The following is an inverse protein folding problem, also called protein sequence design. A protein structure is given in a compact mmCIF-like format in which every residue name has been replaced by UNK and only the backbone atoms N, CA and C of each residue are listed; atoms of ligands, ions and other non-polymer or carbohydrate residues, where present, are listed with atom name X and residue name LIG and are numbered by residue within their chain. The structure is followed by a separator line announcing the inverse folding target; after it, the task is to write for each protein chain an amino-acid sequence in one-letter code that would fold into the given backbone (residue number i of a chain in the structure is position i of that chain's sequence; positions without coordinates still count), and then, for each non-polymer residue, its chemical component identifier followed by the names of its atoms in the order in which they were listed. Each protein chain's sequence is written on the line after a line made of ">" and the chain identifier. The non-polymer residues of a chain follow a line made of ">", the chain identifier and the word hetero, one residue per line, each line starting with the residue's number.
data_IF_615604078682
#
_entry.id   IF_615604078682
#
_cell.length_a   1.000
_cell.length_b   1.000
_cell.length_c   1.000
_cell.angle_alpha   90.00
_cell.angle_beta   90.00
_cell.angle_gamma   90.00
#
_symmetry.space_group_name_H-M   'P 1'
#
loop_
_entity.id
_entity.type
_entity.pdbx_description
1 polymer ?
#
# COMPACT_ATOMS: atom_id res chain seq x y z
N UNK A 1 10.77 -16.39 4.06
CA UNK A 1 12.07 -15.29 3.53
C UNK A 1 12.00 -16.46 2.69
N UNK A 2 12.61 -17.27 2.12
CA UNK A 2 13.20 -17.80 1.00
C UNK A 2 12.01 -17.62 -0.24
N UNK A 3 10.92 -17.10 0.18
CA UNK A 3 10.05 -17.10 -1.42
C UNK A 3 9.82 -15.87 -1.56
N UNK A 4 10.44 -15.03 -0.77
CA UNK A 4 10.26 -13.50 -1.30
C UNK A 4 11.17 -13.20 -2.14
N UNK A 5 10.88 -12.66 -3.29
CA UNK A 5 11.94 -11.71 -4.45
C UNK A 5 11.92 -10.30 -4.51
N UNK A 6 13.08 -9.86 -4.13
CA UNK A 6 12.47 -8.29 -4.77
C UNK A 6 13.05 -7.60 -6.24
N UNK A 7 12.47 -6.83 -7.07
CA UNK A 7 12.70 -6.24 -7.93
C UNK A 7 12.86 -4.96 -7.84
N UNK A 8 13.78 -4.27 -8.97
CA UNK A 8 14.02 -2.98 -8.71
C UNK A 8 14.38 -2.20 -10.12
N UNK A 9 13.90 -1.11 -10.84
CA UNK A 9 14.46 -0.28 -11.76
C UNK A 9 15.49 0.89 -11.71
N UNK A 10 16.36 0.13 -11.21
CA UNK A 10 17.91 1.00 -10.96
C UNK A 10 17.40 2.33 -9.33
N UNK A 11 16.25 1.71 -8.39
CA UNK A 11 15.90 2.27 -7.66
C UNK A 11 16.16 2.04 -6.28
N UNK A 12 17.06 1.08 -6.22
CA UNK A 12 17.64 0.40 -5.16
C UNK A 12 17.96 1.33 -3.67
N UNK A 13 18.86 1.68 -4.11
CA UNK A 13 19.48 3.02 -2.74
C UNK A 13 18.17 4.05 -2.28
N UNK A 14 17.80 4.21 -3.50
CA UNK A 14 16.76 5.33 -3.04
C UNK A 14 15.44 5.04 -2.43
N UNK A 15 15.02 3.61 -2.96
CA UNK A 15 14.05 3.25 -1.91
C UNK A 15 14.12 2.38 -0.76
N UNK A 16 15.41 2.26 -0.28
CA UNK A 16 16.10 1.78 0.78
C UNK A 16 16.19 0.50 1.58
N UNK A 17 16.09 -0.15 -0.02
CA UNK A 17 16.47 -1.61 -0.43
C UNK A 17 17.71 -2.20 0.21
N UNK A 18 18.86 -1.32 0.45
CA UNK A 18 20.16 -2.09 0.66
C UNK A 18 19.81 -2.92 1.93
N UNK A 19 19.43 -2.59 3.08
CA UNK A 19 19.55 -3.99 3.94
C UNK A 19 18.94 -5.40 3.34
N UNK A 20 17.85 -5.09 3.17
CA UNK A 20 17.94 -6.54 2.15
C UNK A 20 19.03 -7.06 0.96
N UNK A 21 19.28 -6.07 0.50
CA UNK A 21 20.42 -6.47 -0.29
C UNK A 21 21.39 -6.46 -0.10
N UNK A 22 22.31 -6.48 1.13
CA UNK A 22 23.50 -6.65 1.59
C UNK A 22 23.31 -8.36 2.21
N UNK A 23 21.83 -8.50 2.73
CA UNK A 23 21.36 -9.52 3.63
C UNK A 23 21.52 -10.91 2.40
N UNK A 24 20.32 -10.64 1.33
CA UNK A 24 19.97 -11.59 0.21
C UNK A 24 20.71 -11.55 -0.75
N UNK A 25 21.40 -10.71 -1.11
CA UNK A 25 22.38 -10.39 -2.53
C UNK A 25 21.46 -10.40 -3.52
N UNK A 26 22.01 -9.90 -4.95
CA UNK A 26 21.68 -9.88 -6.10
C UNK A 26 21.28 -11.04 -6.70
N UNK A 27 20.31 -11.31 -7.47
CA UNK A 27 19.98 -12.88 -8.26
C UNK A 27 21.05 -13.01 -9.88
N UNK A 28 21.62 -13.59 -9.87
CA UNK A 28 22.31 -13.57 -11.37
C UNK A 28 22.09 -15.01 -11.56
N UNK A 29 22.47 -15.76 -12.77
CA UNK A 29 22.17 -17.23 -13.14
C UNK A 29 23.71 -17.89 -13.18
N UNK A 30 24.78 -16.97 -13.21
CA UNK A 30 25.99 -17.53 -13.54
C UNK A 30 26.73 -17.47 -12.11
N UNK A 31 26.12 -16.35 -11.41
CA UNK A 31 27.08 -15.28 -10.21
C UNK A 31 27.74 -13.96 -11.11
N UNK A 32 28.05 -13.59 -9.91
CA UNK A 32 28.88 -12.27 -10.43
C UNK A 32 30.11 -11.48 -9.31
N UNK A 33 31.25 -11.08 -9.89
CA UNK A 33 31.92 -11.05 -8.79
C UNK A 33 31.81 -9.34 -8.53
N UNK A 34 31.99 -9.00 -7.05
CA UNK A 34 31.22 -7.51 -6.83
C UNK A 34 32.36 -6.95 -7.10
N UNK A 35 32.87 -5.96 -8.22
CA UNK A 35 34.30 -5.48 -8.63
C UNK A 35 34.82 -4.50 -7.82
N UNK A 36 33.87 -3.88 -7.23
CA UNK A 36 33.93 -2.86 -6.07
C UNK A 36 34.70 -3.18 -4.77
N UNK A 37 34.05 -4.79 -4.43
CA UNK A 37 35.08 -5.17 -3.31
C UNK A 37 36.54 -5.83 -4.01
N UNK A 38 36.88 -6.23 -5.50
CA UNK A 38 37.59 -6.60 -6.00
C UNK A 38 38.70 -5.06 -5.37
N UNK A 39 38.48 -4.07 -5.97
CA UNK A 39 38.99 -2.93 -6.22
C UNK A 39 39.05 -2.07 -4.54
N UNK A 40 38.84 -2.51 -3.93
CA UNK A 40 38.54 -2.17 -2.46
C UNK A 40 37.41 -0.84 -2.49
N UNK A 41 36.97 -0.45 -3.21
CA UNK A 41 35.84 0.81 -3.31
C UNK A 41 35.00 0.57 -2.15
N UNK A 42 34.83 1.82 -1.39
CA UNK A 42 33.60 1.66 -0.55
C UNK A 42 32.52 1.64 -1.25
N UNK A 43 31.31 1.18 -0.75
CA UNK A 43 29.86 1.34 -1.41
C UNK A 43 28.90 1.13 -0.17
N UNK A 44 27.63 1.28 -0.75
CA UNK A 44 26.34 1.23 0.74
C UNK A 44 25.98 -0.09 0.32
N UNK A 45 25.95 -0.54 -0.90
CA UNK A 45 25.81 -1.98 -1.59
C UNK A 45 26.52 -2.93 -1.76
N UNK A 46 26.88 -4.27 -1.04
CA UNK A 46 27.21 -5.53 -1.45
C UNK A 46 26.65 -5.74 -3.13
N UNK A 47 27.10 -5.66 -4.33
CA UNK A 47 26.36 -5.78 -5.45
C UNK A 47 27.76 -7.31 -5.87
N UNK A 48 27.06 -8.42 -4.75
CA UNK A 48 27.71 -9.66 -4.85
C UNK A 48 26.47 -10.41 -5.29
N UNK A 49 26.54 -11.13 -6.87
CA UNK A 49 25.65 -11.91 -7.51
C UNK A 49 25.74 -13.34 -7.60
N UNK A 50 24.44 -14.18 -7.09
CA UNK A 50 24.33 -15.18 -6.94
C UNK A 50 23.45 -16.08 -7.74
N UNK A 51 23.11 -17.67 -7.74
CA UNK A 51 22.04 -18.00 -8.56
C UNK A 51 20.69 -18.19 -7.35
N UNK A 52 21.41 -17.63 -6.10
CA UNK A 52 20.70 -17.53 -4.71
C UNK A 52 19.98 -16.64 -3.90
N UNK A 53 20.41 -15.45 -5.10
CA UNK A 53 20.26 -13.99 -4.35
C UNK A 53 18.52 -13.72 -4.51
N UNK A 54 18.16 -13.05 -3.67
CA UNK A 54 16.44 -12.78 -3.67
C UNK A 54 16.20 -11.12 -4.36
N UNK A 55 17.16 -10.43 -4.75
CA UNK A 55 16.85 -9.33 -5.32
C UNK A 55 17.51 -9.30 -7.06
N UNK A 56 16.31 -8.79 -7.59
CA UNK A 56 16.40 -8.57 -9.24
C UNK A 56 16.51 -7.06 -9.63
N UNK A 57 17.89 -6.44 -10.14
CA UNK A 57 17.97 -5.33 -10.72
C UNK A 57 18.53 -4.95 -11.64
N UNK A 58 16.95 -4.36 -12.42
CA UNK A 58 16.48 -4.50 -13.94
C UNK A 58 17.61 -3.53 -14.75
N UNK A 59 17.88 -2.35 -13.98
CA UNK A 59 18.74 -1.09 -14.60
C UNK A 59 17.05 -0.25 -14.62
N UNK A 60 16.88 0.96 -15.21
CA UNK A 60 16.45 1.63 -15.80
C UNK A 60 14.52 1.07 -16.33
N UNK A 61 14.07 0.33 -16.18
CA UNK A 61 13.35 -0.39 -17.27
C UNK A 61 12.44 -0.80 -16.16
N UNK A 62 11.21 0.51 -16.04
CA UNK A 62 9.82 0.30 -15.38
C UNK A 62 8.71 -0.41 -15.98
N UNK A 63 8.79 -0.88 -17.10
CA UNK A 63 7.85 -1.74 -17.95
C UNK A 63 8.13 -3.00 -17.34
N UNK A 64 9.82 -3.39 -17.70
CA UNK A 64 10.11 -4.95 -17.39
C UNK A 64 9.96 -5.22 -15.94
N UNK A 65 9.89 -4.04 -14.86
CA UNK A 65 9.17 -4.20 -13.97
C UNK A 65 8.33 -4.93 -13.32
N UNK A 66 7.12 -4.85 -14.17
CA UNK A 66 5.66 -5.20 -14.87
C UNK A 66 5.44 -6.76 -15.33
N UNK A 67 6.18 -6.53 -16.29
CA UNK A 67 6.36 -7.90 -16.42
C UNK A 67 7.16 -9.18 -15.81
N UNK A 68 8.04 -8.57 -15.14
CA UNK A 68 8.83 -10.13 -14.30
C UNK A 68 7.71 -9.82 -13.11
N UNK A 69 6.95 -9.18 -12.35
CA UNK A 69 6.42 -9.06 -11.13
C UNK A 69 5.17 -10.16 -11.80
N UNK A 70 4.47 -10.11 -13.05
CA UNK A 70 3.34 -10.70 -13.55
C UNK A 70 4.00 -12.16 -13.81
N UNK A 71 5.30 -12.09 -14.42
CA UNK A 71 5.66 -13.66 -14.12
C UNK A 71 5.93 -14.39 -12.98
N UNK A 72 6.39 -13.53 -11.75
CA UNK A 72 6.95 -14.29 -10.75
C UNK A 72 5.82 -14.67 -9.61
N UNK A 73 4.95 -13.56 -9.88
CA UNK A 73 3.58 -13.24 -9.45
C UNK A 73 2.73 -14.69 -9.77
N UNK A 74 2.74 -15.09 -10.66
CA UNK A 74 2.24 -16.21 -11.56
C UNK A 74 2.61 -17.55 -11.57
N UNK A 75 3.88 -17.61 -10.67
CA UNK A 75 4.81 -18.80 -10.36
C UNK A 75 3.96 -19.76 -9.59
N UNK A 76 3.33 -19.59 -9.07
CA UNK A 76 2.06 -21.07 -8.20
C UNK A 76 1.22 -21.68 -9.28
N UNK A 77 0.80 -20.75 -10.33
CA UNK A 77 0.10 -21.52 -11.43
C UNK A 77 0.24 -21.96 -12.61
N UNK A 78 1.79 -21.99 -12.69
CA UNK A 78 2.76 -22.05 -13.95
C UNK A 78 3.11 -23.11 -13.32
N UNK A 79 4.12 -23.26 -12.25
CA UNK A 79 5.26 -24.71 -11.51
C UNK A 79 4.85 -24.53 -10.02
N UNK A 80 3.49 -24.60 -9.77
CA UNK A 80 2.48 -25.07 -8.50
C UNK A 80 3.75 -24.46 -7.23
N UNK A 81 4.67 -23.53 -7.70
CA UNK A 81 5.40 -22.57 -6.27
C UNK A 81 5.39 -21.40 -6.39
N UNK A 82 4.85 -20.91 -4.93
CA UNK A 82 4.16 -19.49 -4.77
C UNK A 82 5.74 -18.99 -4.54
N UNK A 83 5.87 -17.31 -5.42
CA UNK A 83 6.35 -16.73 -5.06
C UNK A 83 5.89 -15.77 -4.48
N UNK A 84 6.83 -14.86 -3.67
CA UNK A 84 5.95 -13.41 -3.15
C UNK A 84 6.63 -11.97 -3.73
N UNK A 85 6.92 -11.76 -4.78
CA UNK A 85 7.41 -10.57 -5.83
C UNK A 85 7.04 -9.45 -5.24
N UNK A 86 7.88 -8.40 -4.87
CA UNK A 86 7.96 -7.40 -3.84
C UNK A 86 9.04 -6.30 -5.05
N UNK A 87 8.09 -5.22 -5.68
CA UNK A 87 8.76 -4.83 -7.06
C UNK A 87 9.01 -2.98 -5.93
N UNK A 88 9.57 -2.59 -6.18
CA UNK A 88 9.67 -0.89 -5.70
C UNK A 88 10.01 -0.11 -7.13
N UNK A 89 9.07 0.96 -7.10
CA UNK A 89 9.36 1.87 -8.03
C UNK A 89 9.15 3.26 -7.50
N UNK A 90 10.03 4.49 -8.12
CA UNK A 90 9.22 5.52 -8.13
C UNK A 90 8.01 5.90 -8.40
N UNK A 91 6.85 6.39 -7.61
CA UNK A 91 5.59 6.38 -7.79
C UNK A 91 4.94 6.82 -8.97
N UNK A 92 5.65 8.46 -9.97
CA UNK A 92 5.07 8.84 -11.21
C UNK A 92 5.44 7.85 -12.14
N UNK A 93 6.51 6.92 -12.18
CA UNK A 93 6.85 5.95 -13.11
C UNK A 93 6.18 4.49 -12.97
N UNK A 94 5.34 4.86 -12.29
CA UNK A 94 4.01 3.61 -12.30
C UNK A 94 3.33 3.90 -14.13
N UNK A 95 3.67 5.20 -14.44
CA UNK A 95 2.74 5.20 -16.07
C UNK A 95 3.66 4.91 -17.01
N UNK A 96 4.62 4.56 -16.68
CA UNK A 96 5.48 3.86 -17.55
C UNK A 96 5.55 2.58 -18.01
N UNK A 97 4.46 1.70 -17.32
CA UNK A 97 4.27 0.20 -17.37
C UNK A 97 2.83 -0.21 -17.26
N UNK A 98 1.41 1.11 -17.07
CA UNK A 98 0.64 0.21 -16.85
C UNK A 98 -0.21 -0.56 -18.12
N UNK A 99 -0.02 -0.77 -19.30
CA UNK A 99 -0.40 -1.80 -19.98
C UNK A 99 -0.10 -2.88 -19.15
N UNK A 100 1.61 -3.12 -18.94
CA UNK A 100 1.65 -4.46 -18.27
C UNK A 100 1.63 -4.77 -16.89
N UNK A 101 1.11 -3.29 -16.33
CA UNK A 101 0.27 -3.51 -14.90
C UNK A 101 -1.30 -4.02 -14.96
N UNK A 102 -1.80 -3.72 -16.64
CA UNK A 102 -2.90 -4.11 -16.67
C UNK A 102 -3.05 -5.71 -16.66
N UNK A 103 -2.23 -5.56 -17.23
CA UNK A 103 -2.32 -7.14 -17.87
C UNK A 103 -2.11 -8.55 -16.63
N UNK A 104 -1.03 -8.05 -15.46
CA UNK A 104 -0.64 -8.27 -14.54
C UNK A 104 -1.91 -9.03 -13.54
N UNK A 105 -2.77 -7.44 -13.53
CA UNK A 105 -3.59 -7.74 -12.66
C UNK A 105 -4.92 -8.36 -13.48
N UNK A 106 -4.99 -8.60 -14.62
CA UNK A 106 -6.06 -9.08 -15.69
C UNK A 106 -5.99 -11.34 -15.37
N UNK A 107 -4.65 -11.03 -15.05
CA UNK A 107 -3.77 -12.95 -14.63
C UNK A 107 -3.97 -13.09 -13.43
N UNK A 108 -3.93 -12.12 -13.15
CA UNK A 108 -4.29 -12.69 -11.48
C UNK A 108 -2.75 -12.78 -10.73
N UNK A 109 -2.13 -12.15 -11.57
CA UNK A 109 -0.57 -12.48 -10.82
C UNK A 109 -0.89 -11.74 -9.26
N UNK A 110 0.00 -12.37 -8.27
CA UNK A 110 0.32 -12.01 -6.91
C UNK A 110 1.66 -11.24 -6.63
N UNK A 111 1.63 -9.92 -6.28
CA UNK A 111 2.40 -9.28 -5.96
C UNK A 111 2.13 -8.08 -4.92
N UNK A 112 3.25 -7.67 -4.85
CA UNK A 112 3.34 -6.54 -4.17
C UNK A 112 4.07 -5.03 -4.39
N UNK A 113 3.30 -4.37 -5.40
CA UNK A 113 4.49 -2.97 -5.81
C UNK A 113 4.05 -1.89 -4.64
N UNK A 114 5.78 -1.65 -4.07
CA UNK A 114 6.11 -0.58 -3.26
C UNK A 114 6.32 0.80 -4.49
N UNK A 115 5.67 1.70 -4.53
CA UNK A 115 5.54 3.07 -4.97
C UNK A 115 5.97 4.03 -3.70
N UNK A 116 7.82 4.42 -4.01
CA UNK A 116 8.22 5.06 -3.16
C UNK A 116 9.44 6.32 -3.78
N UNK A 117 9.59 7.63 -3.41
CA UNK A 117 8.70 8.50 -2.80
C UNK A 117 7.51 8.34 -4.04
N UNK A 118 6.01 8.61 -2.89
CA UNK A 118 5.22 8.95 -3.42
C UNK A 118 4.21 10.45 -3.01
N UNK A 119 3.63 10.69 -3.81
CA UNK A 119 2.82 12.40 -3.35
C UNK A 119 3.40 13.25 -4.19
N UNK A 120 3.21 14.65 -3.50
CA UNK A 120 3.63 15.86 -3.57
C UNK A 120 4.95 16.62 -2.45
N UNK A 121 4.28 16.16 -1.70
CA UNK A 121 5.04 16.12 0.16
C UNK A 121 6.38 15.38 0.15
N UNK A 122 7.09 14.96 -1.36
CA UNK A 122 8.34 14.24 -0.72
C UNK A 122 9.63 14.78 -0.80
N UNK A 123 10.52 13.77 -0.14
CA UNK A 123 11.76 14.48 0.25
C UNK A 123 12.67 15.47 -0.81
N UNK A 124 13.76 15.18 -0.85
CA UNK A 124 14.65 16.47 -1.72
C UNK A 124 14.43 15.54 -3.12
N UNK A 125 13.81 14.82 -3.60
CA UNK A 125 13.64 14.47 -5.18
C UNK A 125 13.46 15.25 -6.38
N UNK A 126 12.95 16.54 -6.10
CA UNK A 126 12.09 17.30 -6.82
C UNK A 126 10.78 17.04 -8.11
N UNK A 127 10.67 17.93 -8.52
CA UNK A 127 9.39 18.10 -9.08
C UNK A 127 9.30 16.93 -10.35
N UNK A 128 10.23 16.23 -10.91
CA UNK A 128 10.01 15.14 -12.03
C UNK A 128 9.89 13.87 -10.79
N UNK A 129 9.88 13.66 -9.53
CA UNK A 129 9.44 12.69 -9.01
C UNK A 129 7.89 13.00 -8.52
N UNK A 130 7.62 13.91 -8.31
CA UNK A 130 6.08 14.34 -7.59
C UNK A 130 5.10 13.68 -8.69
N UNK A 131 3.84 13.33 -7.75
CA UNK A 131 2.69 12.40 -8.50
C UNK A 131 1.79 12.68 -8.09
N UNK A 132 0.73 13.24 -9.05
CA UNK A 132 -0.39 13.45 -8.47
C UNK A 132 -1.58 12.75 -8.71
N UNK A 133 -2.23 11.84 -10.10
CA UNK A 133 -2.80 11.15 -9.94
C UNK A 133 -2.76 9.30 -10.24
N UNK A 134 -1.81 9.27 -9.33
CA UNK A 134 -1.53 8.02 -9.41
C UNK A 134 -2.29 7.34 -7.87
N UNK A 135 -3.13 7.72 -6.65
CA UNK A 135 -3.96 7.05 -6.32
C UNK A 135 -4.84 6.60 -7.11
N UNK A 136 -5.44 7.16 -7.98
CA UNK A 136 -6.49 6.66 -9.05
C UNK A 136 -5.90 5.42 -9.67
N UNK A 137 -5.07 5.33 -9.91
CA UNK A 137 -4.46 3.91 -10.38
C UNK A 137 -4.65 2.35 -9.52
N UNK A 138 -4.34 2.37 -9.07
CA UNK A 138 -4.73 1.39 -7.31
C UNK A 138 -6.25 1.52 -7.06
N UNK A 139 -7.34 2.46 -7.05
CA UNK A 139 -8.56 1.85 -7.25
C UNK A 139 -9.29 1.59 -8.69
N UNK A 140 -8.19 1.82 -9.65
CA UNK A 140 -9.14 1.55 -10.78
C UNK A 140 -8.67 0.15 -11.46
N UNK A 141 -8.00 -0.55 -10.53
CA UNK A 141 -7.46 -2.11 -11.07
C UNK A 141 -8.26 -3.33 -9.94
N UNK A 142 -8.81 -3.99 -10.96
CA UNK A 142 -9.96 -5.50 -9.89
C UNK A 142 -8.38 -6.53 -9.65
N UNK A 143 -8.76 -6.84 -8.30
CA UNK A 143 -7.50 -7.43 -7.54
C UNK A 143 -6.51 -7.29 -7.43
N UNK A 144 -6.25 -5.98 -7.42
CA UNK A 144 -5.11 -4.47 -6.74
C UNK A 144 -6.09 -3.86 -5.42
N UNK A 145 -5.28 -4.11 -4.29
CA UNK A 145 -6.30 -3.26 -2.83
C UNK A 145 -4.71 -2.06 -3.20
N UNK A 146 -5.14 -1.10 -3.13
CA UNK A 146 -4.27 -0.17 -2.70
C UNK A 146 -3.87 0.50 -1.32
N UNK A 147 -3.29 1.10 -0.48
CA UNK A 147 -2.82 1.57 0.69
C UNK A 147 -1.82 2.70 0.68
N UNK A 148 -1.73 3.66 1.46
CA UNK A 148 -1.50 4.82 1.74
C UNK A 148 -1.42 4.97 3.39
N UNK A 149 -0.55 4.29 3.74
CA UNK A 149 -0.06 4.76 5.11
C UNK A 149 0.68 6.39 5.47
N UNK A 150 0.24 6.37 6.72
CA UNK A 150 0.88 7.64 7.12
C UNK A 150 2.07 7.29 8.27
N UNK A 151 2.20 6.18 8.66
CA UNK A 151 2.71 5.43 10.33
C UNK A 151 3.42 4.34 10.24
N UNK A 152 4.67 3.63 10.27
CA UNK A 152 4.93 2.34 10.62
C UNK A 152 4.54 1.29 11.22
N UNK A 153 3.53 1.85 11.99
CA UNK A 153 2.44 0.65 12.71
C UNK A 153 1.58 0.07 11.48
N UNK A 154 0.69 1.11 11.41
CA UNK A 154 -0.19 0.64 10.41
C UNK A 154 0.72 -0.16 8.94
N UNK A 155 1.64 0.69 8.55
CA UNK A 155 2.47 -0.21 7.47
C UNK A 155 3.23 -1.49 7.97
N UNK A 156 3.47 -1.89 9.24
CA UNK A 156 3.49 -3.51 9.62
C UNK A 156 2.18 -3.86 9.43
N UNK A 157 0.89 -3.56 9.67
CA UNK A 157 -0.07 -4.39 9.70
C UNK A 157 -0.97 -4.41 8.08
N UNK A 158 -0.22 -3.47 7.61
CA UNK A 158 -0.81 -3.69 6.10
C UNK A 158 0.33 -4.60 4.78
N UNK A 159 1.51 -4.47 5.64
CA UNK A 159 2.59 -5.33 5.03
C UNK A 159 2.24 -6.81 5.30
N UNK A 160 1.65 -7.27 6.60
CA UNK A 160 1.15 -8.91 7.51
C UNK A 160 0.10 -9.17 6.62
N UNK A 161 -0.86 -7.66 6.37
CA UNK A 161 -2.32 -8.39 5.61
C UNK A 161 -1.69 -9.07 3.91
N UNK A 162 -1.10 -7.76 3.79
CA UNK A 162 -0.50 -8.04 1.93
C UNK A 162 0.27 -9.30 1.63
N UNK A 163 0.88 -9.88 2.63
CA UNK A 163 1.73 -10.83 2.63
C UNK A 163 0.77 -12.07 2.99
N UNK A 164 -0.20 -12.14 3.52
CA UNK A 164 -1.68 -13.14 3.85
C UNK A 164 -2.37 -12.95 2.22
N UNK A 165 -2.55 -12.05 1.62
CA UNK A 165 -3.49 -11.49 1.07
C UNK A 165 -3.05 -12.39 -0.27
N UNK A 166 -1.31 -12.04 -0.54
CA UNK A 166 -0.68 -12.73 -1.96
C UNK A 166 -1.11 -14.29 -2.17
N UNK A 167 -1.01 -14.87 -0.90
CA UNK A 167 -1.16 -16.33 -0.35
C UNK A 167 -2.39 -16.87 -0.79
N UNK A 168 -3.53 -16.12 0.03
CA UNK A 168 -5.31 -16.86 -0.65
C UNK A 168 -5.53 -17.43 -1.66
N UNK A 169 -6.23 -18.49 -2.24
CA UNK A 169 -6.61 -19.08 -2.42
C UNK A 169 -8.04 -19.23 -2.99
N UNK A 170 -8.84 -19.27 -3.96
CA UNK A 170 -10.15 -19.21 -4.25
C UNK A 170 -10.60 -20.57 -3.97
N UNK A 171 -11.45 -20.85 -2.66
CA UNK A 171 -11.46 -22.26 -2.42
C UNK A 171 -13.07 -22.51 -3.45
N UNK A 172 -13.35 -23.66 -4.35
CA UNK A 172 -14.04 -23.84 -4.39
C UNK A 172 -15.55 -24.33 -3.97
N UNK A 173 -16.17 -23.32 -3.73
CA UNK A 173 -17.40 -23.90 -3.46
C UNK A 173 -17.60 -22.82 -2.17
N UNK A 174 -17.44 -22.29 -1.90
CA UNK A 174 -17.40 -21.01 -0.52
C UNK A 174 -18.33 -19.75 -0.88
N UNK A 175 -19.64 -20.01 -1.48
CA UNK A 175 -20.52 -18.98 -2.36
C UNK A 175 -21.62 -19.04 -0.79
N UNK A 176 -21.50 -19.23 0.25
CA UNK A 176 -22.61 -19.34 1.28
C UNK A 176 -22.28 -18.08 2.05
N UNK A 177 -21.30 -17.53 1.91
CA UNK A 177 -21.25 -16.39 2.76
C UNK A 177 -20.75 -15.17 2.27
N UNK A 178 -21.72 -14.47 1.10
CA UNK A 178 -21.44 -13.58 0.46
C UNK A 178 -21.26 -11.66 1.35
N UNK A 179 -22.41 -12.38 2.51
CA UNK A 179 -22.39 -10.89 3.66
C UNK A 179 -20.87 -10.60 4.46
N UNK A 180 -20.17 -11.75 4.02
CA UNK A 180 -19.13 -11.47 5.31
C UNK A 180 -17.62 -11.04 4.50
N UNK A 181 -17.55 -11.08 3.84
CA UNK A 181 -16.59 -10.29 2.44
C UNK A 181 -16.61 -9.80 1.29
N UNK A 182 -16.63 -8.29 1.80
CA UNK A 182 -17.05 -6.39 1.22
C UNK A 182 -16.23 -7.04 0.16
N UNK A 183 -15.35 -7.21 0.59
CA UNK A 183 -13.81 -6.76 0.00
C UNK A 183 -13.09 -7.96 -1.18
N UNK A 184 -13.40 -8.51 -0.83
CA UNK A 184 -13.34 -9.92 -1.57
C UNK A 184 -11.80 -10.41 -1.38
N UNK A 185 -11.57 -10.52 0.30
CA UNK A 185 -10.22 -10.50 0.96
C UNK A 185 -9.98 -12.17 0.51
N UNK A 186 -10.98 -13.01 0.84
CA UNK A 186 -10.70 -14.36 0.32
C UNK A 186 -10.29 -14.71 -0.71
N UNK A 187 -10.65 -13.94 -1.61
CA UNK A 187 -10.26 -14.35 -2.81
C UNK A 187 -8.58 -14.04 -3.47
N UNK A 188 -7.95 -13.01 -2.56
CA UNK A 188 -6.84 -12.42 -2.62
C UNK A 188 -6.48 -11.78 -3.94
N UNK A 189 -5.12 -10.99 -4.16
CA UNK A 189 -4.81 -10.00 -4.71
C UNK A 189 -3.69 -9.70 -4.92
N UNK A 190 -3.34 -8.77 -5.98
CA UNK A 190 -2.14 -8.17 -5.52
C UNK A 190 -1.97 -7.03 -4.52
N UNK A 191 -0.95 -6.46 -4.13
CA UNK A 191 -1.07 -5.01 -3.30
C UNK A 191 0.23 -3.57 -3.87
N UNK A 192 -0.44 -2.57 -3.65
CA UNK A 192 0.03 -1.32 -3.81
C UNK A 192 0.40 -1.11 -2.76
N UNK A 193 1.47 -0.08 -2.68
CA UNK A 193 1.45 0.56 -1.47
C UNK A 193 1.93 2.12 -1.75
N UNK A 194 1.30 3.02 -2.16
CA UNK A 194 2.28 4.10 -1.79
C UNK A 194 2.70 4.92 -0.55
N UNK A 195 4.02 4.74 -0.22
CA UNK A 195 5.07 5.04 0.56
C UNK A 195 5.93 6.60 0.58
N UNK A 196 5.78 7.65 1.42
CA UNK A 196 6.78 8.38 1.20
C UNK A 196 8.34 8.11 1.98
N UNK A 197 9.23 8.84 1.63
CA UNK A 197 10.44 9.38 2.11
C UNK A 197 10.67 10.41 3.23
N UNK A 198 9.78 11.36 3.61
CA UNK A 198 9.53 12.09 4.68
C UNK A 198 9.87 11.35 5.69
N UNK A 199 10.55 12.17 6.88
CA UNK A 199 10.54 11.39 8.04
C UNK A 199 9.21 12.35 8.97
N UNK A 200 8.16 10.90 9.38
CA UNK A 200 7.24 11.34 9.99
C UNK A 200 7.50 11.29 11.34
N UNK A 201 7.46 12.05 12.59
CA UNK A 201 7.15 11.59 13.51
C UNK A 201 6.06 10.69 13.95
N UNK A 202 6.68 9.45 14.82
CA UNK A 202 5.87 8.41 15.17
C UNK A 202 5.60 8.47 16.62
N UNK A 203 4.56 7.71 16.73
CA UNK A 203 4.04 7.97 18.19
C UNK A 203 4.23 6.21 18.81
N UNK A 204 4.07 6.08 19.97
CA UNK A 204 3.79 4.66 20.22
C UNK A 204 1.80 4.56 21.01
N UNK A 205 1.78 3.37 20.16
CA UNK A 205 0.05 2.98 20.50
C UNK A 205 0.27 1.74 20.06
N UNK A 206 -0.91 1.34 21.08
CA UNK A 206 -1.29 -0.32 20.68
C UNK A 206 -2.10 -1.10 19.87
N UNK A 207 -2.10 -1.39 18.54
CA UNK A 207 -2.61 -1.97 17.43
C UNK A 207 -3.55 -3.40 18.11
N UNK A 208 -4.94 -2.66 18.84
CA UNK A 208 -5.70 -4.10 18.73
C UNK A 208 -6.09 -4.68 17.85
N UNK A 209 -7.11 -5.82 17.66
CA UNK A 209 -7.82 -6.64 16.71
C UNK A 209 -8.89 -5.06 15.88
N UNK A 210 -9.14 -4.52 16.80
CA UNK A 210 -10.30 -3.66 16.00
C UNK A 210 -9.54 -2.77 15.38
N UNK A 211 -8.47 -1.62 15.61
CA UNK A 211 -7.83 -0.93 14.97
C UNK A 211 -6.78 -1.63 14.23
N UNK A 212 -6.47 -2.99 13.92
CA UNK A 212 -5.72 -3.47 12.82
C UNK A 212 -6.68 -4.06 11.77
N UNK A 213 -8.11 -4.30 11.95
CA UNK A 213 -9.35 -4.31 10.94
C UNK A 213 -9.64 -2.86 10.41
N UNK A 214 -10.00 -2.24 11.29
CA UNK A 214 -10.07 -0.68 11.13
C UNK A 214 -9.02 -0.37 9.50
N UNK A 215 -7.55 -0.59 9.98
CA UNK A 215 -6.39 -0.62 9.16
C UNK A 215 -6.59 -0.90 8.08
N UNK A 216 -7.06 -1.90 8.11
CA UNK A 216 -6.90 -3.03 6.58
C UNK A 216 -8.45 -2.28 6.03
N UNK A 217 -9.22 -2.20 6.75
CA UNK A 217 -11.07 -2.21 5.87
C UNK A 217 -10.58 -0.53 5.18
N UNK A 218 -9.50 0.39 5.61
CA UNK A 218 -9.11 1.59 4.79
C UNK A 218 -9.59 2.51 5.83
N UNK A 219 -9.71 2.68 7.02
CA UNK A 219 -9.92 4.08 7.69
C UNK A 219 -9.87 3.85 8.85
N UNK A 220 -9.67 4.84 10.17
CA UNK A 220 -10.27 4.46 11.42
C UNK A 220 -9.96 6.16 11.78
N UNK A 221 -10.29 5.90 12.94
CA UNK A 221 -10.75 7.21 13.43
C UNK A 221 -9.38 7.76 14.64
N UNK A 222 -8.43 8.47 14.56
CA UNK A 222 -7.04 8.90 14.63
C UNK A 222 -7.72 9.82 16.25
N UNK A 223 -8.63 10.62 16.06
CA UNK A 223 -9.43 11.48 17.28
C UNK A 223 -10.34 11.22 16.85
N UNK A 224 -11.26 10.42 17.84
CA UNK A 224 -12.83 10.24 17.34
C UNK A 224 -14.15 11.56 17.54
N UNK A 225 -14.59 11.62 17.01
CA UNK A 225 -15.89 13.01 16.99
C UNK A 225 -16.70 12.75 18.67
N UNK A 226 -16.55 13.88 19.02
CA UNK A 226 -17.26 14.25 20.54
C UNK A 226 -18.77 15.26 20.06
N UNK A 227 -19.50 15.00 20.98
CA UNK A 227 -20.52 15.65 20.81
C UNK A 227 -20.87 17.02 20.68
N UNK A 228 -19.53 17.95 20.70
CA UNK A 228 -19.17 19.41 19.79
C UNK A 228 -18.50 19.10 18.47
N UNK A 229 -18.45 17.96 17.56
CA UNK A 229 -17.62 17.76 16.68
C UNK A 229 -18.23 18.74 15.82
N UNK A 230 -17.48 19.90 14.96
CA UNK A 230 -18.46 20.42 14.08
C UNK A 230 -17.51 20.15 12.39
N UNK A 231 -16.02 19.59 12.93
CA UNK A 231 -15.60 19.37 12.07
C UNK A 231 -14.76 18.35 11.57
N UNK A 232 -14.66 17.47 10.50
CA UNK A 232 -13.78 16.51 10.54
C UNK A 232 -12.49 16.49 9.75
N UNK A 233 -11.31 16.44 10.19
CA UNK A 233 -9.76 16.64 8.96
C UNK A 233 -10.13 15.29 8.44
N UNK A 234 -10.10 14.51 7.62
CA UNK A 234 -10.07 13.28 6.68
C UNK A 234 -8.73 13.54 6.34
N UNK A 235 -7.80 12.98 6.77
CA UNK A 235 -6.62 12.80 6.07
C UNK A 235 -6.00 11.34 5.04
N UNK A 236 -5.02 11.50 4.02
CA UNK A 236 -4.46 10.11 3.74
C UNK A 236 -2.63 10.51 3.81
N UNK A 237 -1.95 9.32 3.98
CA UNK A 237 -0.54 9.34 3.89
C UNK A 237 0.41 10.51 4.81
N UNK A 238 1.33 10.46 3.87
CA UNK A 238 2.06 11.50 4.35
C UNK A 238 1.91 13.06 5.01
N UNK A 239 0.71 13.68 4.98
CA UNK A 239 0.33 14.63 5.22
C UNK A 239 -0.28 14.84 6.83
N UNK A 240 0.05 13.65 7.24
CA UNK A 240 -0.52 13.56 8.46
C UNK A 240 -0.30 14.48 9.89
N UNK A 241 0.98 14.95 9.72
CA UNK A 241 1.47 15.49 10.97
C UNK A 241 0.97 17.30 10.95
N UNK A 242 0.36 17.47 9.61
CA UNK A 242 0.05 18.77 9.45
C UNK A 242 -1.23 18.66 9.92
N UNK A 243 -2.35 17.84 9.72
CA UNK A 243 -3.20 17.58 10.47
C UNK A 243 -3.42 17.46 11.97
N UNK A 244 -2.53 16.30 12.20
CA UNK A 244 -2.83 16.45 13.58
C UNK A 244 -2.49 17.64 14.10
N UNK A 245 -1.14 18.60 13.81
CA UNK A 245 -1.38 20.06 14.25
C UNK A 245 -2.28 21.13 13.90
N UNK A 246 -3.16 20.52 12.94
CA UNK A 246 -3.96 21.64 12.70
C UNK A 246 -5.07 21.30 13.48
N UNK A 247 -5.55 19.99 14.02
CA UNK A 247 -6.69 19.86 14.85
C UNK A 247 -6.63 20.07 15.92
N UNK A 248 -5.26 19.77 17.02
CA UNK A 248 -4.42 20.62 18.37
C UNK A 248 -4.68 22.15 17.99
N UNK A 249 -4.34 22.49 17.28
CA UNK A 249 -4.79 24.23 17.30
C UNK A 249 -6.36 24.42 17.46
N UNK A 250 -7.08 23.82 16.34
CA UNK A 250 -8.54 24.02 16.40
C UNK A 250 -9.48 23.61 18.03
N UNK A 251 -8.98 22.02 18.09
CA UNK A 251 -9.47 22.09 19.66
C UNK A 251 -8.81 22.81 20.88
N UNK A 252 -7.59 23.62 20.64
CA UNK A 252 -7.10 24.22 21.90
C UNK A 252 -8.34 25.78 21.92
N UNK A 253 -8.80 26.24 20.98
CA UNK A 253 -9.28 27.43 20.69
C UNK A 253 -11.17 26.75 21.17
N UNK A 254 -11.50 25.31 20.81
CA UNK A 254 -12.83 25.09 21.01
C UNK A 254 -12.06 23.25 21.37
N UNK A 255 -12.72 23.16 22.55
CA UNK A 255 -12.54 21.48 22.64
C UNK A 255 -13.22 20.69 22.24
N UNK A 256 -13.03 19.91 21.51
CA UNK A 256 -13.65 18.64 21.18
C UNK A 256 -14.55 19.32 19.63
N UNK A 257 -14.03 20.37 19.10
CA UNK A 257 -14.86 20.81 18.13
C UNK A 257 -14.37 20.23 16.35
N UNK A 258 -13.22 19.56 16.44
CA UNK A 258 -12.21 18.62 15.35
C UNK A 258 -12.33 17.51 15.86
N UNK A 259 -12.14 16.40 14.78
CA UNK A 259 -12.26 15.54 14.92
C UNK A 259 -11.07 15.00 13.46
N UNK A 260 -10.28 13.97 13.70
CA UNK A 260 -9.04 13.68 12.57
C UNK A 260 -9.55 12.00 12.19
N UNK A 261 -10.11 11.84 11.15
CA UNK A 261 -10.10 10.66 10.40
C UNK A 261 -8.89 10.21 9.43
N UNK A 262 -8.02 9.24 9.36
CA UNK A 262 -6.99 8.20 9.19
C UNK A 262 -7.43 7.64 8.11
N UNK A 263 -7.72 7.90 6.63
CA UNK A 263 -7.68 7.00 5.42
C UNK A 263 -5.85 6.60 5.40
N UNK A 264 -6.40 5.31 4.99
CA UNK A 264 -5.29 3.90 4.96
C UNK A 264 -5.29 3.72 3.46
N UNK A 265 -6.83 3.48 3.25
CA UNK A 265 -7.05 3.03 1.94
C UNK A 265 -8.21 3.88 1.26
N UNK A 266 -7.93 4.14 0.63
CA UNK A 266 -9.37 5.01 -0.15
C UNK A 266 -9.83 4.04 -1.14
N UNK A 267 -9.31 3.29 -1.46
CA UNK A 267 -9.73 2.52 -2.87
C UNK A 267 -10.91 1.02 -1.31
N UNK A 268 -9.96 0.96 -0.31
CA UNK A 268 -10.94 -0.34 0.21
C UNK A 268 -12.32 0.27 0.85
N UNK A 269 -12.41 1.79 1.20
CA UNK A 269 -13.51 2.30 1.83
C UNK A 269 -14.31 2.67 0.83
N UNK A 270 -14.09 2.67 -0.70
CA UNK A 270 -14.99 3.11 -1.84
C UNK A 270 -15.26 1.71 -2.58
N UNK A 271 -14.58 1.13 -2.39
CA UNK A 271 -14.63 -0.86 -2.99
C UNK A 271 -16.13 -1.33 -2.25
N UNK A 272 -15.83 -1.40 -0.91
CA UNK A 272 -16.56 -1.91 0.63
C UNK A 272 -17.62 -1.14 0.61
N UNK A 273 -18.08 -0.10 0.46
CA UNK A 273 -19.48 0.87 0.01
C UNK A 273 -19.60 0.26 -1.64
N UNK A 274 -19.28 -0.08 -2.53
CA UNK A 274 -20.02 -0.13 -3.83
C UNK A 274 -20.40 -1.25 -3.66
N UNK A 275 -19.94 -2.27 -3.10
CA UNK A 275 -19.99 -3.70 -2.68
C UNK A 275 -21.24 -3.86 -2.01
N UNK A 276 -21.31 -3.36 -0.96
CA UNK A 276 -22.29 -3.01 0.40
C UNK A 276 -23.97 -2.78 -0.31
N UNK A 277 -23.61 -1.61 -1.29
CA UNK A 277 -24.42 -1.04 -2.30
C UNK A 277 -25.14 -2.08 -3.05
N UNK A 278 -24.36 -2.69 -4.05
CA UNK A 278 -24.91 -3.97 -4.57
C UNK A 278 -25.54 -5.23 -4.01
N UNK A 279 -25.31 -5.60 -2.78
CA UNK A 279 -25.53 -6.29 -1.93
C UNK A 279 -27.38 -6.33 -0.99
N UNK A 280 -27.00 -4.97 -0.96
CA UNK A 280 -28.38 -3.63 -0.54
C UNK A 280 -29.28 -3.90 -1.81
N UNK A 281 -29.04 -3.80 -2.92
CA UNK A 281 -29.52 -3.73 -4.30
C UNK A 281 -30.25 -4.95 -4.16
N UNK A 282 -29.58 -6.07 -4.33
CA UNK A 282 -30.17 -7.48 -4.19
C UNK A 282 -30.99 -8.00 -3.41
N UNK A 283 -31.10 -7.30 -2.12
CA UNK A 283 -32.47 -7.42 -1.16
C UNK A 283 -31.78 -8.42 0.22
N UNK A 284 -30.34 -8.08 0.20
CA UNK A 284 -29.98 -8.68 1.29
C UNK A 284 -29.61 -7.48 2.56
N UNK A 285 -30.06 -7.35 3.42
CA UNK A 285 -30.29 -5.67 3.89
C UNK A 285 -29.02 -5.55 4.86
N UNK A 286 -28.15 -6.20 5.48
CA UNK A 286 -27.43 -6.46 6.72
C UNK A 286 -25.86 -6.34 6.72
N UNK A 287 -25.66 -5.95 5.29
CA UNK A 287 -24.45 -5.39 5.56
C UNK A 287 -24.17 -4.10 5.16
N UNK A 288 -23.08 -3.61 6.33
CA UNK A 288 -22.56 -1.86 6.39
C UNK A 288 -21.02 -2.06 6.02
N UNK A 289 -20.79 -0.80 5.02
CA UNK A 289 -19.09 -0.83 4.41
C UNK A 289 -18.68 0.01 5.49
N UNK A 290 -17.01 -0.11 5.58
CA UNK A 290 -16.33 0.46 7.07
C UNK A 290 -16.45 2.10 6.67
N UNK A 291 -16.72 2.65 5.45
CA UNK A 291 -16.81 4.04 5.55
C UNK A 291 -18.13 4.75 6.25
N UNK A 292 -19.49 3.85 5.99
CA UNK A 292 -21.14 3.98 6.68
C UNK A 292 -20.80 3.76 8.14
N UNK A 293 -19.65 3.07 8.59
CA UNK A 293 -19.68 2.78 10.21
C UNK A 293 -18.74 4.03 10.69
N UNK A 294 -17.59 4.23 9.82
CA UNK A 294 -16.88 5.83 10.50
C UNK A 294 -18.11 6.95 10.20
N UNK A 295 -18.61 7.19 9.06
CA UNK A 295 -19.47 8.61 8.84
C UNK A 295 -20.80 8.63 9.69
N UNK A 296 -21.25 7.54 9.87
CA UNK A 296 -22.17 6.60 10.99
C UNK A 296 -22.37 7.75 12.44
N UNK A 297 -20.75 7.97 12.59
CA UNK A 297 -20.40 8.31 14.13
C UNK A 297 -20.68 9.78 14.14
N UNK A 298 -21.01 10.47 12.84
CA UNK A 298 -20.88 12.03 12.77
C UNK A 298 -22.19 12.82 12.57
N UNK A 299 -23.07 13.87 13.35
CA UNK A 299 -24.33 14.02 12.73
C UNK A 299 -24.04 14.47 11.26
N UNK A 300 -25.22 14.95 10.61
CA UNK A 300 -25.09 15.71 9.33
C UNK A 300 -24.61 16.76 9.44
N UNK A 301 -24.86 17.65 10.04
CA UNK A 301 -24.12 19.14 10.17
C UNK A 301 -22.68 19.49 10.13
N UNK A 302 -21.75 18.64 10.54
CA UNK A 302 -20.41 18.29 10.39
C UNK A 302 -19.98 18.22 9.35
N UNK A 303 -18.87 19.58 9.13
CA UNK A 303 -18.32 19.76 7.93
C UNK A 303 -17.10 18.30 7.88
N UNK A 304 -16.82 17.76 6.56
CA UNK A 304 -15.39 17.07 6.05
C UNK A 304 -14.88 17.69 5.43
N UNK A 305 -13.30 17.99 5.82
CA UNK A 305 -12.20 18.51 4.72
C UNK A 305 -11.43 17.63 4.38
N UNK A 306 -11.10 17.38 3.23
CA UNK A 306 -10.41 16.01 2.69
C UNK A 306 -8.94 16.98 2.74
N UNK A 307 -7.63 15.75 3.02
CA UNK A 307 -6.52 16.41 2.72
C UNK A 307 -5.60 15.33 2.30
N UNK A 308 -4.99 15.26 1.05
CA UNK A 308 -4.47 14.34 0.55
C UNK A 308 -2.88 15.04 -0.12
N UNK A 309 -2.18 13.57 0.16
CA UNK A 309 -0.64 14.44 -0.59
C UNK A 309 -0.53 14.26 -2.23
N UNK A 310 -1.59 14.90 -3.01
CA UNK A 310 -1.81 14.73 -4.54
C UNK A 310 -2.76 15.61 -4.83
N UNK A 311 -3.24 14.86 -5.80
CA UNK A 311 -4.67 15.84 -5.76
C UNK A 311 -5.99 15.35 -6.34
#
# INVERSE_FOLDING_TARGET
>A
AQRIITVSPDVTVSTNLSGWVNQRGLFHVNGQTDMFTVEELQTMHRWRASPTGQHIELGIAENNLFLLLAAAGLSHSIFGERLLPVGTIYDPFIERGLDALNYACYQDARFLLVATPSGISLAPEGGAHQSIGTPLIGMSKPGLASFEPAFTDELSTIMSFAFSYLQHEKTEGEDTAIEADLLGDRCGGSVYLRLTTRRIEQFEREIDDTLMSEIIDGGYWLVPPQSSCSVVIAYIGAVAPQVIESCDELNHDSPGSTAVLAITSADRLHRGWMEAQRIRYRGLEKCSAQVEKLLGAIDSNVRIVTVTDGH
#
